data_IF_418078464342
#
_entry.id   IF_418078464342
#
_cell.length_a   1.000
_cell.length_b   1.000
_cell.length_c   1.000
_cell.angle_alpha   90.00
_cell.angle_beta   90.00
_cell.angle_gamma   90.00
#
_symmetry.space_group_name_H-M   'P 1'
#
loop_
_entity.id
_entity.type
_entity.pdbx_description
1 polymer ?
#
# COMPACT_ATOMS: atom_id res chain seq x y z
N UNK A 1 -19.83 -16.68 -14.12
CA UNK A 1 -19.21 -16.67 -15.37
C UNK A 1 -18.62 -15.00 -15.32
N UNK A 2 -19.81 -14.16 -14.75
CA UNK A 2 -19.11 -12.46 -14.69
C UNK A 2 -18.01 -12.13 -13.66
N UNK A 3 -18.04 -13.17 -12.33
CA UNK A 3 -17.30 -12.75 -11.49
C UNK A 3 -15.89 -13.65 -11.86
N UNK A 4 -15.76 -14.70 -12.76
CA UNK A 4 -13.90 -14.95 -13.06
C UNK A 4 -13.36 -14.17 -14.04
N UNK A 5 -14.24 -13.74 -14.60
CA UNK A 5 -14.14 -12.72 -15.47
C UNK A 5 -13.41 -11.68 -15.00
N UNK A 6 -14.35 -10.66 -13.52
CA UNK A 6 -14.16 -9.55 -12.82
C UNK A 6 -12.44 -10.28 -12.41
N UNK A 7 -12.41 -11.30 -11.57
CA UNK A 7 -11.51 -11.36 -11.00
C UNK A 7 -10.03 -11.83 -11.99
N UNK A 8 -9.89 -12.19 -13.43
CA UNK A 8 -8.81 -11.97 -14.46
C UNK A 8 -8.98 -10.32 -14.70
N UNK A 9 -9.57 -9.86 -15.06
CA UNK A 9 -9.69 -8.60 -15.06
C UNK A 9 -8.58 -7.26 -13.91
N UNK A 10 -9.01 -7.99 -12.42
CA UNK A 10 -8.32 -7.51 -11.31
C UNK A 10 -6.51 -8.02 -11.50
N UNK A 11 -6.48 -9.22 -11.84
CA UNK A 11 -5.17 -9.73 -12.06
C UNK A 11 -4.75 -9.03 -13.19
N UNK A 12 -5.18 -9.09 -14.39
CA UNK A 12 -4.37 -8.78 -15.22
C UNK A 12 -4.14 -7.02 -15.53
N UNK A 13 -4.98 -6.45 -14.38
CA UNK A 13 -4.63 -4.85 -14.13
C UNK A 13 -3.52 -4.47 -13.22
N UNK A 14 -3.83 -5.27 -12.27
CA UNK A 14 -2.83 -5.41 -11.33
C UNK A 14 -1.88 -6.17 -11.35
N UNK A 15 -1.36 -6.85 -12.66
CA UNK A 15 -0.14 -7.47 -13.29
C UNK A 15 0.51 -6.47 -14.18
N UNK A 16 -0.55 -5.33 -15.18
CA UNK A 16 -0.08 -4.47 -16.10
C UNK A 16 0.74 -3.51 -15.19
N UNK A 17 0.13 -2.86 -14.08
CA UNK A 17 0.67 -1.90 -13.23
C UNK A 17 1.74 -2.16 -12.61
N UNK A 18 2.27 -3.69 -11.84
CA UNK A 18 3.43 -3.70 -11.73
C UNK A 18 4.50 -3.88 -12.65
N UNK A 19 4.24 -4.49 -13.65
CA UNK A 19 4.75 -4.16 -14.75
C UNK A 19 5.40 -2.90 -15.24
N UNK A 20 4.90 -2.20 -15.51
CA UNK A 20 4.44 -0.63 -15.72
C UNK A 20 5.65 0.06 -14.47
N UNK A 21 5.01 -0.12 -13.69
CA UNK A 21 6.13 0.32 -12.83
C UNK A 21 7.52 0.06 -12.40
N UNK A 22 7.55 -1.44 -12.91
CA UNK A 22 9.07 -2.02 -12.87
C UNK A 22 9.82 -1.47 -14.06
N UNK A 23 9.56 -1.28 -14.89
CA UNK A 23 10.06 -0.58 -16.27
C UNK A 23 10.15 0.60 -16.00
N UNK A 24 9.21 1.42 -15.58
CA UNK A 24 9.60 2.91 -15.25
C UNK A 24 10.65 2.99 -14.14
N UNK A 25 10.78 2.08 -13.12
CA UNK A 25 11.76 1.79 -12.33
C UNK A 25 13.31 1.68 -12.50
N UNK A 26 12.87 1.26 -13.68
CA UNK A 26 14.00 0.63 -14.39
C UNK A 26 14.74 1.29 -14.88
N UNK A 27 13.99 2.28 -15.98
CA UNK A 27 14.90 3.68 -16.73
C UNK A 27 14.63 4.69 -15.78
N UNK A 28 14.33 4.95 -14.66
CA UNK A 28 14.45 6.05 -14.01
C UNK A 28 15.49 6.25 -13.34
N UNK A 29 16.57 7.28 -12.92
CA UNK A 29 18.06 7.20 -12.44
C UNK A 29 17.28 9.06 -11.55
N UNK A 30 17.64 8.76 -10.16
CA UNK A 30 18.68 7.90 -9.64
C UNK A 30 17.85 6.56 -8.88
N UNK A 31 18.73 5.16 -8.62
CA UNK A 31 17.91 4.15 -8.60
C UNK A 31 17.70 4.08 -7.04
N UNK A 32 17.29 4.74 -6.54
CA UNK A 32 16.77 5.11 -4.91
C UNK A 32 14.93 5.26 -5.45
N UNK A 33 14.88 5.86 -7.09
CA UNK A 33 13.05 5.68 -7.32
C UNK A 33 12.33 4.25 -7.46
N UNK A 34 13.57 2.97 -7.26
CA UNK A 34 13.18 2.29 -7.84
C UNK A 34 12.41 1.21 -6.48
N UNK A 35 12.88 1.41 -5.16
CA UNK A 35 12.70 1.31 -4.07
C UNK A 35 10.52 1.87 -3.70
N UNK A 36 10.65 3.20 -4.44
CA UNK A 36 8.76 4.05 -4.14
C UNK A 36 8.26 3.09 -5.63
N UNK A 37 8.91 2.68 -6.59
CA UNK A 37 7.85 1.86 -7.70
C UNK A 37 7.89 1.05 -7.35
N UNK A 38 8.80 0.09 -6.30
CA UNK A 38 8.49 -1.45 -6.30
C UNK A 38 7.21 -1.16 -5.26
N UNK A 39 7.34 -0.42 -4.33
CA UNK A 39 6.30 -0.35 -2.87
C UNK A 39 4.89 0.32 -3.50
N UNK A 40 4.83 0.49 -4.56
CA UNK A 40 3.72 0.81 -5.39
C UNK A 40 2.78 -0.25 -5.07
N UNK A 41 1.34 0.44 -4.67
CA UNK A 41 -0.10 -0.81 -4.15
C UNK A 41 -0.15 -1.05 -5.30
N UNK A 42 0.30 -1.12 -6.66
CA UNK A 42 -0.61 -1.57 -7.67
C UNK A 42 -1.47 -2.43 -7.49
N UNK A 43 -2.00 -3.90 -7.00
CA UNK A 43 -2.31 -4.77 -6.75
C UNK A 43 -3.79 -4.62 -6.54
N UNK A 44 -3.19 -3.40 -5.48
CA UNK A 44 -4.85 -2.98 -4.79
C UNK A 44 -5.71 -1.85 -5.41
N UNK A 45 -4.43 -0.94 -5.58
CA UNK A 45 -5.11 0.50 -6.36
C UNK A 45 -6.02 -0.49 -7.73
N UNK A 46 -5.72 -0.89 -8.58
CA UNK A 46 -6.19 -1.60 -9.65
C UNK A 46 -7.56 -2.67 -9.54
N UNK A 47 -7.31 -3.46 -8.42
CA UNK A 47 -8.69 -4.01 -8.07
C UNK A 47 -10.17 -3.14 -7.03
N UNK A 48 -9.21 -1.78 -6.57
CA UNK A 48 -10.22 -0.79 -6.22
C UNK A 48 -10.68 -0.29 -7.53
N UNK A 49 -10.05 0.33 -8.53
CA UNK A 49 -11.02 1.21 -9.79
C UNK A 49 -11.70 -0.07 -10.32
N UNK A 50 -11.72 -1.57 -10.61
CA UNK A 50 -11.85 -2.22 -11.08
C UNK A 50 -13.31 -2.73 -10.57
N UNK A 51 -13.48 -2.46 -8.97
CA UNK A 51 -14.66 -2.89 -8.04
C UNK A 51 -15.63 -1.59 -8.49
N UNK A 52 -14.56 -0.32 -8.18
CA UNK A 52 -15.72 0.68 -8.39
C UNK A 52 -16.35 0.78 -9.54
N UNK A 53 -15.82 0.59 -10.71
CA UNK A 53 -16.44 0.32 -11.84
C UNK A 53 -17.35 -0.40 -12.00
N UNK A 54 -17.48 -2.17 -11.37
CA UNK A 54 -18.28 -3.38 -11.70
C UNK A 54 -19.30 -3.18 -10.61
N UNK A 55 -19.15 -2.59 -9.59
CA UNK A 55 -20.00 -2.88 -8.52
C UNK A 55 -20.63 -1.34 -7.42
N UNK A 56 -19.73 -0.96 -8.28
CA UNK A 56 -20.06 1.34 -7.36
C UNK A 56 -19.24 1.29 -6.12
N UNK A 57 -19.19 2.23 -5.85
CA UNK A 57 -18.33 2.69 -5.28
C UNK A 57 -17.65 2.77 -3.99
N UNK A 58 -19.10 2.64 -3.07
CA UNK A 58 -19.68 2.59 -1.70
C UNK A 58 -18.51 1.60 -0.92
N UNK A 59 -18.59 0.32 -1.56
CA UNK A 59 -17.83 -0.64 -1.01
C UNK A 59 -16.04 -0.46 -0.76
N UNK A 60 -15.62 0.52 -1.55
CA UNK A 60 -14.17 0.83 -1.57
C UNK A 60 -13.86 2.28 -1.52
N UNK A 61 -15.11 3.13 -1.23
CA UNK A 61 -14.35 4.06 -0.28
C UNK A 61 -14.22 3.62 0.89
N UNK A 62 -14.69 2.85 1.84
CA UNK A 62 -14.28 2.20 3.07
C UNK A 62 -12.88 1.56 2.78
N UNK A 63 -12.69 0.98 1.72
CA UNK A 63 -10.65 0.19 1.86
C UNK A 63 -9.91 0.81 1.39
N UNK A 64 -10.09 1.99 0.70
CA UNK A 64 -9.94 3.38 0.04
C UNK A 64 -9.29 4.16 1.42
N UNK A 65 -10.40 4.42 2.22
CA UNK A 65 -9.56 5.51 3.12
C UNK A 65 -9.09 4.68 4.31
N UNK A 66 -9.23 2.97 4.62
CA UNK A 66 -8.84 2.39 5.55
C UNK A 66 -7.04 2.20 4.67
N UNK A 67 -6.78 2.01 3.59
CA UNK A 67 -5.34 2.44 2.75
C UNK A 67 -4.87 3.88 2.97
N UNK A 68 -5.32 4.68 3.16
CA UNK A 68 -4.86 5.84 3.38
C UNK A 68 -4.95 6.11 5.16
N UNK A 69 -5.15 5.25 5.85
CA UNK A 69 -5.27 5.42 7.07
C UNK A 69 -3.73 4.63 7.57
N UNK A 70 -3.56 3.53 6.34
CA UNK A 70 -1.86 2.29 6.81
C UNK A 70 -0.98 3.23 5.90
N UNK A 71 -1.53 4.15 5.17
CA UNK A 71 -0.17 4.66 4.32
C UNK A 71 0.51 6.35 5.16
N UNK A 72 -0.22 6.72 5.94
CA UNK A 72 -0.53 7.56 7.40
C UNK A 72 0.79 6.75 8.33
N UNK A 73 0.64 5.47 8.80
CA UNK A 73 1.15 4.73 9.53
C UNK A 73 2.44 4.56 8.89
N UNK A 74 2.58 4.18 7.96
CA UNK A 74 3.97 4.28 6.73
C UNK A 74 5.00 4.63 6.85
N UNK A 75 4.68 5.62 7.33
CA UNK A 75 5.22 7.13 6.98
C UNK A 75 5.43 7.35 8.68
N UNK A 76 4.90 7.05 9.62
CA UNK A 76 5.57 7.22 10.62
C UNK A 76 6.72 5.22 11.26
N UNK A 77 5.91 4.27 10.46
CA UNK A 77 6.93 3.12 10.24
C UNK A 77 8.09 3.66 9.90
N UNK A 78 8.37 4.31 8.69
CA UNK A 78 9.65 4.94 8.01
C UNK A 78 10.80 5.43 9.17
N UNK A 79 9.70 6.73 9.79
CA UNK A 79 10.65 7.07 10.48
C UNK A 79 11.23 6.52 11.44
N UNK A 80 10.46 5.63 12.19
CA UNK A 80 10.74 4.90 13.17
C UNK A 80 11.51 3.46 12.91
N UNK A 81 11.70 2.60 12.00
CA UNK A 81 12.24 2.54 11.30
C UNK A 81 14.04 2.80 11.49
N UNK A 82 13.99 3.66 10.80
CA UNK A 82 15.42 4.64 10.36
C UNK A 82 15.98 4.85 11.51
N UNK A 83 15.47 4.53 12.83
CA UNK A 83 16.24 5.13 14.20
C UNK A 83 16.10 4.31 14.99
N UNK A 84 15.17 3.49 15.03
CA UNK A 84 15.22 2.29 15.79
C UNK A 84 16.17 0.82 14.81
N UNK A 85 15.98 1.02 13.66
CA UNK A 85 16.87 -0.80 13.21
C UNK A 85 18.67 0.18 13.59
N UNK A 86 18.82 1.48 13.74
CA UNK A 86 20.24 1.79 13.72
C UNK A 86 20.84 1.56 15.51
N UNK A 87 19.48 1.29 16.40
CA UNK A 87 20.15 2.07 17.77
C UNK A 87 19.50 0.36 18.48
N UNK A 88 18.66 -0.28 17.99
CA UNK A 88 18.70 -1.83 18.48
C UNK A 88 18.50 -2.73 17.67
N UNK A 89 18.91 -2.85 16.69
CA UNK A 89 19.41 -3.58 15.47
C UNK A 89 18.14 -4.43 14.52
N UNK A 90 18.37 -5.16 13.89
CA UNK A 90 17.05 -5.40 12.64
C UNK A 90 15.79 -5.61 13.45
N UNK A 91 16.45 -6.89 13.88
CA UNK A 91 14.73 -7.40 14.59
C UNK A 91 13.99 -6.36 15.97
N UNK A 92 14.55 -6.00 16.68
CA UNK A 92 13.88 -4.96 17.75
C UNK A 92 13.78 -4.08 17.15
N UNK A 93 14.23 -3.40 16.15
CA UNK A 93 14.13 -2.06 15.52
C UNK A 93 12.69 -1.90 14.34
N UNK A 94 12.60 -3.44 13.79
CA UNK A 94 11.64 -3.51 12.94
C UNK A 94 10.52 -4.00 14.04
N UNK A 95 10.31 -4.31 14.98
CA UNK A 95 9.35 -4.94 16.32
C UNK A 95 8.50 -3.60 16.38
N UNK A 96 9.69 -2.53 16.63
CA UNK A 96 9.55 -1.40 16.95
C UNK A 96 8.46 -0.25 16.10
N UNK A 97 9.03 -0.53 15.04
CA UNK A 97 8.48 0.59 13.87
C UNK A 97 7.43 -0.22 13.26
N UNK A 98 7.25 -1.49 13.43
CA UNK A 98 5.49 -2.15 13.56
C UNK A 98 4.68 -1.45 14.30
N UNK A 99 5.45 -1.43 15.91
CA UNK A 99 3.97 -1.11 16.57
C UNK A 99 3.93 0.74 16.21
N UNK A 100 4.90 1.16 15.93
CA UNK A 100 5.08 2.57 15.63
C UNK A 100 4.13 3.20 14.43
N UNK A 101 3.73 2.22 13.52
CA UNK A 101 2.53 1.85 12.13
C UNK A 101 1.89 1.68 12.84
N UNK A 102 1.15 0.78 13.94
CA UNK A 102 -0.07 0.22 14.22
C UNK A 102 -1.11 1.76 15.13
N UNK A 103 0.23 2.61 15.78
CA UNK A 103 -0.48 3.41 16.73
C UNK A 103 -1.28 4.72 15.92
N UNK A 104 -0.96 4.92 14.85
CA UNK A 104 -1.52 6.59 13.65
C UNK A 104 -2.90 5.79 13.08
N UNK A 105 -2.56 4.21 12.88
CA UNK A 105 -3.14 3.73 11.35
C UNK A 105 -4.39 3.47 12.17
N UNK A 106 -4.21 3.03 13.73
CA UNK A 106 -5.24 2.46 14.76
C UNK A 106 -6.13 3.89 14.88
N UNK A 107 -5.19 4.73 15.62
CA UNK A 107 -5.90 5.90 16.15
C UNK A 107 -7.07 6.60 14.93
N UNK A 108 -6.77 6.58 13.68
CA UNK A 108 -7.13 6.93 12.39
C UNK A 108 -8.62 6.25 12.31
N UNK A 109 -8.34 5.27 12.15
CA UNK A 109 -9.39 4.08 12.08
C UNK A 109 -10.58 4.07 13.10
N UNK A 110 -10.23 4.38 14.74
CA UNK A 110 -10.74 4.37 15.57
C UNK A 110 -11.86 5.90 15.82
N UNK A 111 -10.76 6.85 15.11
CA UNK A 111 -11.43 8.35 15.31
C UNK A 111 -12.17 8.86 13.99
N UNK A 112 -12.23 8.18 13.05
CA UNK A 112 -12.85 8.76 11.62
C UNK A 112 -13.31 7.08 10.51
N UNK A 113 -12.84 6.27 11.05
CA UNK A 113 -12.96 5.73 10.02
C UNK A 113 -14.25 4.24 10.49
N UNK A 114 -14.58 4.30 12.12
CA UNK A 114 -15.45 3.22 12.59
C UNK A 114 -16.67 3.82 11.92
#
# INVERSE_FOLDING_TARGET
MTEIVLLAVRVLAGGALVVAFAMLSDMLKPKMFAGLFGAAPSVATASLLVNGLAMGPAKDEKYAMGMVAGAVGLIVYGAAAALAVKHLGSVAGSIVAWVAWLVPAAAIYWVWLR
#
